data_IF_079171864690
#
_entry.id   IF_079171864690
#
_cell.length_a   1.000
_cell.length_b   1.000
_cell.length_c   1.000
_cell.angle_alpha   90.00
_cell.angle_beta   90.00
_cell.angle_gamma   90.00
#
_symmetry.space_group_name_H-M   'P 1'
#
loop_
_entity.id
_entity.type
_entity.pdbx_description
1 polymer ?
#
# COMPACT_ATOMS: atom_id res chain seq x y z
N UNK A 1 12.22 -1.41 -3.56
CA UNK A 1 11.09 -1.15 -3.15
C UNK A 1 11.27 0.51 -2.85
N UNK A 2 11.93 1.44 -3.75
CA UNK A 2 12.64 2.84 -3.15
C UNK A 2 11.51 4.01 -2.58
N UNK A 3 10.21 3.57 -2.63
CA UNK A 3 9.19 4.54 -1.94
C UNK A 3 8.68 3.50 -0.52
N UNK A 4 8.44 2.51 -1.02
CA UNK A 4 8.41 1.63 0.56
C UNK A 4 9.65 1.88 1.08
N UNK A 5 10.91 1.85 1.13
CA UNK A 5 12.16 2.27 1.76
C UNK A 5 12.02 3.50 2.59
N UNK A 6 11.48 4.53 1.94
CA UNK A 6 11.44 5.94 1.89
C UNK A 6 10.65 6.35 2.81
N UNK A 7 9.33 5.97 2.88
CA UNK A 7 8.52 5.74 3.77
C UNK A 7 8.60 5.39 5.08
N UNK A 8 8.77 3.94 4.78
CA UNK A 8 9.54 3.71 6.70
C UNK A 8 11.10 4.00 6.83
N UNK A 9 11.74 5.19 6.34
CA UNK A 9 13.09 5.71 6.53
C UNK A 9 12.10 6.81 7.51
N UNK A 10 11.32 7.33 6.94
CA UNK A 10 10.33 8.43 7.46
C UNK A 10 9.26 8.61 8.18
N UNK A 11 9.20 6.99 8.81
CA UNK A 11 8.71 6.83 9.45
C UNK A 11 7.68 6.32 9.47
N UNK A 12 6.75 6.33 8.41
CA UNK A 12 5.52 5.18 8.09
C UNK A 12 6.04 4.42 8.22
N UNK A 13 4.57 3.49 7.87
CA UNK A 13 4.69 2.08 7.84
C UNK A 13 3.76 1.21 6.50
N UNK A 14 4.20 -0.21 6.94
CA UNK A 14 3.49 -1.07 5.65
C UNK A 14 2.91 -2.68 6.57
N UNK A 15 1.96 -2.37 6.30
CA UNK A 15 0.99 -3.53 7.41
C UNK A 15 0.71 -4.81 5.77
N UNK A 16 0.86 -5.56 5.86
CA UNK A 16 0.64 -6.99 5.20
C UNK A 16 -0.55 -8.01 5.86
N UNK A 17 -1.38 -8.11 6.11
CA UNK A 17 -2.23 -9.10 6.39
C UNK A 17 -3.97 -8.98 6.32
N UNK A 18 -4.31 -9.56 6.86
CA UNK A 18 -6.00 -9.73 6.80
C UNK A 18 -6.92 -8.56 7.44
N UNK A 19 -7.48 -7.79 6.41
CA UNK A 19 -8.54 -7.06 7.00
C UNK A 19 -10.07 -7.28 6.93
N UNK A 20 -10.66 -7.64 7.62
CA UNK A 20 -11.87 -8.77 7.81
C UNK A 20 -12.68 -8.05 6.84
N UNK A 21 -13.76 -8.21 6.15
CA UNK A 21 -13.60 -9.68 5.46
C UNK A 21 -12.81 -10.47 4.14
N UNK A 22 -11.48 -9.16 3.55
CA UNK A 22 -10.52 -9.66 3.36
C UNK A 22 -9.28 -10.06 3.70
N UNK A 23 -9.12 -11.31 2.74
CA UNK A 23 -7.92 -12.31 3.11
C UNK A 23 -6.55 -12.14 3.65
N UNK A 24 -5.92 -11.14 2.42
CA UNK A 24 -5.14 -10.25 2.88
C UNK A 24 -5.01 -9.34 2.12
N UNK A 25 -4.33 -8.15 2.73
CA UNK A 25 -4.15 -6.64 1.80
C UNK A 25 -2.79 -6.27 2.41
N UNK A 26 -2.10 -5.34 1.37
CA UNK A 26 -1.34 -4.70 1.96
C UNK A 26 -1.47 -3.11 2.01
N UNK A 27 -1.16 -2.64 3.19
CA UNK A 27 -1.50 -1.13 3.43
C UNK A 27 -0.48 -0.13 3.76
N UNK A 28 -0.24 0.69 3.17
CA UNK A 28 0.91 1.81 3.61
C UNK A 28 0.56 3.32 4.46
N UNK A 29 1.24 3.59 5.26
CA UNK A 29 0.24 5.05 6.01
C UNK A 29 1.70 5.76 6.53
N UNK A 30 1.83 7.36 6.51
CA UNK A 30 2.38 7.92 6.96
C UNK A 30 1.93 8.33 8.21
N UNK A 31 2.56 9.77 9.30
CA UNK A 31 1.97 10.15 10.02
C UNK A 31 0.79 10.39 10.61
N UNK A 32 -0.01 11.16 8.58
CA UNK A 32 -0.83 11.81 8.93
C UNK A 32 -1.97 11.27 8.01
N UNK A 33 -1.43 10.08 7.37
CA UNK A 33 -2.04 9.59 5.69
C UNK A 33 -2.20 8.28 5.61
N UNK A 34 -3.09 7.95 5.37
CA UNK A 34 -2.96 6.17 4.24
C UNK A 34 -2.84 6.90 3.14
N UNK A 35 -1.82 6.34 3.10
CA UNK A 35 -1.01 6.99 1.94
C UNK A 35 -1.51 5.88 0.75
N UNK A 36 -1.71 4.41 0.74
CA UNK A 36 -2.34 3.59 0.13
C UNK A 36 -2.88 2.03 0.43
N UNK A 37 -3.87 1.88 0.20
CA UNK A 37 -4.63 0.34 0.58
C UNK A 37 -4.74 -0.56 -0.92
N UNK A 38 -4.34 -1.75 -0.72
CA UNK A 38 -4.55 -2.83 -1.75
C UNK A 38 -5.06 -3.73 -1.26
N UNK A 39 -5.57 -4.65 -2.20
CA UNK A 39 -6.07 -5.48 -1.84
C UNK A 39 -5.22 -6.88 -2.95
N UNK A 40 -5.04 -8.09 -2.49
CA UNK A 40 -3.98 -9.22 -2.75
C UNK A 40 -4.72 -9.56 -3.99
N UNK A 41 -4.61 -9.90 -5.13
CA UNK A 41 -5.20 -10.37 -6.44
C UNK A 41 -4.91 -11.63 -6.42
N UNK A 42 -6.39 -12.14 -6.70
CA UNK A 42 -5.87 -14.13 -7.00
C UNK A 42 -4.35 -13.97 -7.92
N UNK A 43 -4.02 -15.18 -7.71
CA UNK A 43 -2.40 -15.67 -7.91
C UNK A 43 -1.27 -14.79 -8.12
N UNK A 44 -1.93 -13.70 -6.96
CA UNK A 44 -0.71 -12.44 -7.38
C UNK A 44 0.21 -12.93 -6.20
N UNK A 45 1.60 -12.90 -6.23
CA UNK A 45 2.91 -13.05 -5.62
C UNK A 45 3.13 -12.00 -4.69
N UNK A 46 3.34 -12.45 -3.41
CA UNK A 46 4.14 -11.06 -2.59
C UNK A 46 4.78 -10.00 -3.17
N UNK A 47 5.55 -10.54 -4.21
CA UNK A 47 7.01 -9.78 -4.43
C UNK A 47 6.00 -8.59 -5.66
N UNK A 48 4.86 -9.07 -6.24
CA UNK A 48 3.94 -8.53 -7.28
C UNK A 48 3.75 -7.49 -6.38
N UNK A 49 2.66 -7.92 -4.70
CA UNK A 49 1.82 -6.63 -4.78
C UNK A 49 2.49 -5.78 -3.68
N UNK A 50 3.94 -6.05 -3.18
CA UNK A 50 4.29 -5.61 -2.90
C UNK A 50 5.15 -4.39 -3.44
N UNK A 51 5.71 -4.51 -5.48
CA UNK A 51 5.90 -3.39 -6.05
C UNK A 51 4.42 -2.83 -6.91
N UNK A 52 3.20 -3.14 -6.22
CA UNK A 52 2.17 -2.48 -6.32
C UNK A 52 2.05 -1.37 -5.67
N UNK A 53 2.27 -1.89 -3.94
CA UNK A 53 2.19 -1.32 -3.14
C UNK A 53 3.14 -0.24 -2.97
N UNK A 54 4.57 -0.20 -3.55
CA UNK A 54 5.63 0.53 -3.86
C UNK A 54 5.38 1.97 -5.23
N UNK A 55 4.81 1.47 -6.06
CA UNK A 55 4.18 2.23 -6.96
C UNK A 55 2.87 2.82 -6.34
N UNK A 56 2.11 2.58 -6.04
CA UNK A 56 0.74 3.29 -4.75
C UNK A 56 1.78 4.37 -4.54
N UNK A 57 2.52 4.15 -3.28
CA UNK A 57 2.77 5.10 -2.55
C UNK A 57 3.64 6.02 -3.27
N UNK A 58 4.11 5.82 -4.60
CA UNK A 58 4.81 7.31 -5.45
C UNK A 58 3.88 7.63 -6.22
N UNK A 59 2.42 7.55 -6.16
CA UNK A 59 1.44 8.16 -6.84
C UNK A 59 0.34 9.35 -6.08
N UNK A 60 0.79 8.73 -4.67
CA UNK A 60 0.27 9.32 -3.54
C UNK A 60 1.15 10.56 -3.35
N UNK A 61 2.25 10.69 -3.43
CA UNK A 61 3.58 11.88 -3.59
C UNK A 61 3.15 12.27 -4.92
N UNK A 62 3.19 12.02 -5.89
CA UNK A 62 3.32 12.54 -7.02
C UNK A 62 1.93 13.24 -7.26
N UNK A 63 0.85 12.85 -6.90
CA UNK A 63 -0.49 13.22 -7.73
C UNK A 63 -1.73 13.46 -6.80
N UNK A 64 -1.07 12.74 -5.12
CA UNK A 64 -1.80 13.05 -4.08
C UNK A 64 -3.23 12.51 -3.92
N UNK A 65 -2.98 11.57 -4.83
CA UNK A 65 -3.72 10.68 -5.11
C UNK A 65 -3.90 8.77 -4.47
N UNK A 66 -4.31 8.77 -3.22
CA UNK A 66 -4.46 7.60 -2.70
C UNK A 66 -5.14 6.62 -3.22
N UNK A 67 -4.68 5.07 -3.26
CA UNK A 67 -5.51 4.34 -4.03
C UNK A 67 -5.83 3.47 -3.17
N UNK A 68 -7.61 3.17 -2.77
CA UNK A 68 -8.09 2.58 -1.82
C UNK A 68 -9.19 0.96 -2.66
N UNK A 69 -8.24 0.64 -2.62
CA UNK A 69 -8.76 -1.20 -3.54
C UNK A 69 -9.85 -1.49 -2.18
N UNK A 70 -10.12 -1.11 -0.89
CA UNK A 70 -10.47 -1.29 0.46
C UNK A 70 -11.77 -0.86 0.54
N UNK A 71 -11.55 0.26 0.28
CA UNK A 71 -12.97 0.71 0.21
C UNK A 71 -13.58 1.50 -1.16
N UNK A 72 -12.90 0.30 -2.41
CA UNK A 72 -13.40 0.65 -3.73
C UNK A 72 -13.50 2.22 -4.33
N UNK A 73 -11.96 2.92 -4.26
CA UNK A 73 -12.17 4.77 -4.23
C UNK A 73 -10.15 4.39 -5.25
#
# INVERSE_FOLDING_TARGET
MKNIEALIADGGEITIGAIYPIECTATAADDHNSVAMLVRREGETLDALLKRLDKAIAQFYDDGQAIDEINGV
#
